data_IF_772659135951
#
_entry.id   IF_772659135951
#
_cell.length_a   1.000
_cell.length_b   1.000
_cell.length_c   1.000
_cell.angle_alpha   90.00
_cell.angle_beta   90.00
_cell.angle_gamma   90.00
#
_symmetry.space_group_name_H-M   'P 1'
#
loop_
_entity.id
_entity.type
_entity.pdbx_description
1 polymer ?
#
# COMPACT_ATOMS: atom_id res chain seq x y z
N UNK A 1 32.25 0.91 -24.74
CA UNK A 1 31.97 -0.34 -24.68
C UNK A 1 32.59 -1.29 -23.27
N UNK A 2 32.18 -1.46 -22.36
CA UNK A 2 32.51 -1.99 -21.22
C UNK A 2 31.35 -3.35 -20.87
N UNK A 3 32.00 -4.35 -20.47
CA UNK A 3 30.85 -5.12 -20.36
C UNK A 3 30.00 -5.05 -18.46
N UNK A 4 28.70 -5.69 -18.87
CA UNK A 4 28.38 -5.73 -17.91
C UNK A 4 28.71 -6.35 -16.41
N UNK A 5 28.38 -6.45 -15.30
CA UNK A 5 28.87 -7.10 -14.82
C UNK A 5 27.69 -7.83 -13.84
N UNK A 6 27.73 -8.99 -13.98
CA UNK A 6 26.63 -10.07 -13.55
C UNK A 6 26.35 -10.11 -12.08
N UNK A 7 25.41 -9.89 -11.75
CA UNK A 7 25.61 -9.62 -10.03
C UNK A 7 24.56 -10.94 -9.70
N UNK A 8 24.94 -12.04 -9.25
CA UNK A 8 24.95 -13.45 -8.79
C UNK A 8 23.76 -13.20 -7.91
N UNK A 9 22.99 -14.52 -7.90
CA UNK A 9 21.85 -14.54 -7.06
C UNK A 9 22.40 -15.63 -6.13
N UNK A 10 21.62 -15.63 -5.03
CA UNK A 10 22.13 -15.95 -3.25
C UNK A 10 20.96 -16.88 -3.15
N UNK A 11 21.14 -18.09 -3.18
CA UNK A 11 20.42 -18.77 -3.03
C UNK A 11 19.49 -19.11 -1.50
N UNK A 12 17.98 -19.33 -1.32
CA UNK A 12 17.52 -19.31 0.18
C UNK A 12 17.20 -20.92 -0.04
N UNK A 13 18.00 -21.11 0.86
CA UNK A 13 17.86 -22.72 1.34
C UNK A 13 16.68 -22.86 2.66
N UNK A 14 15.67 -23.49 2.54
CA UNK A 14 14.90 -24.07 3.34
C UNK A 14 15.27 -24.33 5.23
N UNK A 15 14.18 -23.65 5.74
CA UNK A 15 13.92 -24.48 7.10
C UNK A 15 12.59 -24.87 7.09
N UNK A 16 12.43 -26.36 6.76
CA UNK A 16 11.59 -27.40 7.04
C UNK A 16 12.03 -27.86 8.68
N UNK A 17 10.56 -27.56 9.87
CA UNK A 17 10.15 -28.06 10.69
C UNK A 17 9.57 -28.62 11.48
N UNK A 18 9.71 -29.90 11.14
CA UNK A 18 8.52 -31.41 11.70
C UNK A 18 7.48 -31.09 12.62
N UNK A 19 6.16 -31.34 12.30
CA UNK A 19 5.27 -31.31 13.40
C UNK A 19 5.23 -32.61 14.43
N UNK A 20 5.14 -32.16 15.77
CA UNK A 20 5.52 -33.09 16.60
C UNK A 20 3.87 -33.22 17.11
N UNK A 21 3.32 -34.46 16.92
CA UNK A 21 1.87 -34.95 17.86
C UNK A 21 2.02 -34.50 19.32
N UNK A 22 0.81 -33.65 19.74
CA UNK A 22 0.59 -33.77 20.86
C UNK A 22 -1.06 -33.49 21.40
N UNK A 23 -1.24 -35.10 22.49
CA UNK A 23 -2.48 -35.42 22.64
C UNK A 23 -3.28 -34.14 23.55
N UNK A 24 -4.57 -34.37 23.14
CA UNK A 24 -5.53 -33.50 23.70
C UNK A 24 -5.85 -33.37 24.78
N UNK A 25 -5.59 -32.45 26.13
CA UNK A 25 -6.32 -32.06 26.98
C UNK A 25 -7.05 -30.19 27.30
N UNK A 26 -8.00 -30.30 27.71
CA UNK A 26 -9.06 -29.14 27.66
C UNK A 26 -8.56 -28.14 28.04
N UNK A 27 -7.71 -27.44 26.85
CA UNK A 27 -7.17 -25.77 27.03
C UNK A 27 -7.80 -25.05 26.15
N UNK A 28 -9.28 -25.44 25.23
CA UNK A 28 -9.65 -24.72 24.55
C UNK A 28 -9.65 -23.37 24.80
N UNK A 29 -10.02 -22.97 25.95
CA UNK A 29 -10.80 -21.84 26.67
C UNK A 29 -10.06 -20.75 26.28
N UNK A 30 -9.49 -21.05 27.27
CA UNK A 30 -8.23 -19.96 27.19
C UNK A 30 -7.16 -19.19 25.48
N UNK A 31 -7.40 -20.05 25.15
CA UNK A 31 -6.71 -19.58 23.65
C UNK A 31 -7.48 -18.50 22.08
N UNK A 32 -8.86 -18.91 22.22
CA UNK A 32 -9.32 -18.15 21.94
C UNK A 32 -9.60 -16.48 22.44
N UNK A 33 -9.38 -16.20 23.66
CA UNK A 33 -9.01 -14.85 24.32
C UNK A 33 -7.97 -14.01 23.87
N UNK A 34 -6.59 -15.32 23.68
CA UNK A 34 -5.70 -14.25 23.31
C UNK A 34 -5.54 -13.88 21.83
N UNK A 35 -6.12 -14.44 20.54
CA UNK A 35 -6.66 -14.51 19.89
C UNK A 35 -7.57 -12.96 19.07
N UNK A 36 -8.13 -12.49 20.34
CA UNK A 36 -8.68 -11.24 20.20
C UNK A 36 -8.23 -9.89 20.44
N UNK A 37 -6.96 -10.50 21.34
CA UNK A 37 -6.19 -9.44 21.67
C UNK A 37 -4.91 -8.59 20.63
N UNK A 38 -4.80 -9.74 19.47
CA UNK A 38 -3.74 -9.76 18.82
C UNK A 38 -3.78 -8.30 17.35
N UNK A 39 -5.41 -6.98 17.56
CA UNK A 39 -5.36 -6.53 16.23
C UNK A 39 -6.00 -5.14 16.31
N UNK A 40 -5.21 -4.83 18.26
CA UNK A 40 -5.54 -3.26 18.51
C UNK A 40 -4.10 -2.27 17.53
N UNK A 41 -4.03 -1.78 16.98
CA UNK A 41 -2.98 -0.99 16.55
C UNK A 41 -2.40 -0.38 17.40
N UNK A 42 -0.99 0.04 17.59
CA UNK A 42 -0.23 -0.10 18.85
C UNK A 42 0.72 1.30 18.54
N UNK A 43 1.10 1.58 16.99
CA UNK A 43 1.36 2.75 16.72
C UNK A 43 0.48 3.58 15.63
N UNK A 44 1.02 4.55 15.25
CA UNK A 44 0.20 5.80 13.94
C UNK A 44 1.07 6.65 12.73
N UNK A 45 1.57 6.42 11.77
CA UNK A 45 2.53 6.54 11.24
C UNK A 45 2.05 8.41 11.30
N UNK A 46 3.64 8.78 10.93
CA UNK A 46 3.64 10.38 11.19
C UNK A 46 4.33 10.97 10.37
N UNK A 47 4.77 10.27 8.87
CA UNK A 47 5.32 10.57 7.77
C UNK A 47 4.44 10.96 6.79
N UNK A 48 4.20 11.92 5.90
CA UNK A 48 3.79 11.51 4.87
C UNK A 48 3.54 9.88 3.95
N UNK A 49 4.86 9.50 4.07
CA UNK A 49 5.26 8.56 3.69
C UNK A 49 6.85 8.04 4.43
N UNK A 50 6.24 6.55 5.39
CA UNK A 50 7.14 6.19 6.17
C UNK A 50 7.70 4.93 5.76
N UNK A 51 8.96 4.49 5.28
CA UNK A 51 9.61 3.33 4.69
C UNK A 51 9.61 2.32 5.87
N UNK A 52 9.03 0.72 5.02
CA UNK A 52 9.70 -0.17 6.05
C UNK A 52 10.73 -1.38 5.49
N UNK A 53 11.53 -1.52 6.18
CA UNK A 53 12.62 -1.68 5.88
C UNK A 53 13.02 -3.47 6.51
N UNK A 54 13.75 -4.09 5.10
CA UNK A 54 14.04 -5.64 5.88
C UNK A 54 14.24 -5.89 7.17
N UNK A 55 15.57 -5.39 7.07
CA UNK A 55 16.37 -5.35 8.57
C UNK A 55 16.18 -3.88 9.32
N UNK A 56 16.94 -3.56 10.40
CA UNK A 56 16.51 -2.15 11.29
C UNK A 56 17.30 -1.47 11.05
N UNK A 57 18.23 -0.86 9.73
CA UNK A 57 18.61 0.12 9.02
C UNK A 57 18.23 0.78 8.12
N UNK A 58 18.53 1.65 7.66
CA UNK A 58 18.18 2.48 6.50
C UNK A 58 19.06 1.97 4.90
N UNK A 59 20.19 1.06 5.62
CA UNK A 59 21.03 0.64 4.86
C UNK A 59 20.36 -0.40 4.01
N UNK A 60 19.16 -1.43 4.53
CA UNK A 60 18.87 -2.41 4.15
C UNK A 60 17.65 -2.18 2.91
N UNK A 61 17.39 -3.13 2.49
CA UNK A 61 16.15 -3.07 1.36
C UNK A 61 15.00 -2.60 1.70
N UNK A 62 14.29 -1.79 0.92
CA UNK A 62 13.15 -1.37 1.39
C UNK A 62 12.11 -2.19 1.01
N UNK A 63 11.16 -2.94 1.54
CA UNK A 63 10.22 -3.79 1.44
C UNK A 63 9.15 -3.47 1.01
N UNK A 64 8.54 -1.95 1.69
CA UNK A 64 7.29 -1.87 1.98
C UNK A 64 7.21 -0.04 2.48
N UNK A 65 5.51 0.16 2.18
CA UNK A 65 6.14 1.59 2.53
C UNK A 65 4.36 1.82 3.26
N UNK A 66 4.10 2.64 4.37
CA UNK A 66 3.06 3.06 5.08
C UNK A 66 2.74 4.55 4.77
N UNK A 67 1.35 5.04 4.46
CA UNK A 67 1.36 6.22 4.30
C UNK A 67 0.78 7.13 5.95
N UNK A 68 0.99 8.41 5.64
CA UNK A 68 0.11 9.30 7.00
C UNK A 68 -0.84 8.81 7.46
N UNK A 69 -1.23 8.73 9.35
CA UNK A 69 -2.24 8.43 9.65
C UNK A 69 -2.55 6.61 9.71
N UNK A 70 -1.78 6.07 9.12
CA UNK A 70 -1.81 4.71 9.05
C UNK A 70 -1.77 3.75 10.73
N UNK A 71 -2.71 3.32 10.83
CA UNK A 71 -2.69 2.83 11.99
C UNK A 71 -1.73 1.09 11.91
N UNK A 72 -0.89 0.85 13.08
CA UNK A 72 0.00 -0.25 12.74
C UNK A 72 0.14 -1.05 14.15
N UNK A 73 0.28 -2.51 13.72
CA UNK A 73 0.44 -2.89 14.92
C UNK A 73 1.98 -2.99 15.68
N UNK A 74 2.83 -3.54 16.51
CA UNK A 74 3.79 -3.47 16.72
C UNK A 74 4.32 -4.81 17.24
N UNK A 75 5.45 -5.73 16.22
CA UNK A 75 5.45 -6.90 16.49
C UNK A 75 6.45 -6.97 17.79
N UNK A 76 8.20 -6.32 17.37
CA UNK A 76 9.08 -6.58 18.20
C UNK A 76 9.77 -4.90 18.01
N UNK A 77 10.24 -4.57 19.37
CA UNK A 77 10.99 -3.16 19.56
C UNK A 77 12.41 -3.15 19.37
N UNK A 78 13.18 -2.83 18.77
CA UNK A 78 14.74 -2.32 19.06
C UNK A 78 14.72 -1.43 19.18
N UNK A 79 15.94 -1.19 19.73
CA UNK A 79 16.48 0.78 20.11
C UNK A 79 16.25 1.08 18.78
N UNK A 80 15.99 2.16 18.80
CA UNK A 80 15.26 3.38 17.45
C UNK A 80 14.76 2.73 16.55
N UNK A 81 14.66 1.54 16.79
CA UNK A 81 12.88 0.86 15.09
C UNK A 81 11.79 0.07 15.80
N UNK A 82 11.12 -0.03 15.31
CA UNK A 82 10.00 -1.02 15.44
C UNK A 82 9.95 -1.70 14.15
N UNK A 83 9.57 -3.19 14.21
CA UNK A 83 9.30 -4.13 13.56
C UNK A 83 7.39 -4.04 13.35
N UNK A 84 7.05 -3.96 12.63
CA UNK A 84 5.55 -3.49 12.78
C UNK A 84 5.00 -4.42 11.24
N UNK A 85 3.72 -4.09 11.77
CA UNK A 85 2.05 -4.98 10.92
C UNK A 85 1.79 -3.81 10.05
N UNK A 86 1.37 -3.81 9.25
CA UNK A 86 0.29 -2.84 8.40
C UNK A 86 -1.07 -3.53 8.40
N UNK A 87 -1.98 -2.78 7.85
CA UNK A 87 -3.35 -3.02 7.89
C UNK A 87 -3.68 -4.58 6.86
N UNK A 88 -2.57 -4.68 5.77
CA UNK A 88 -2.36 -5.65 4.70
C UNK A 88 -1.71 -6.78 5.20
N UNK A 89 -1.28 -7.06 6.12
CA UNK A 89 -0.70 -8.20 7.24
C UNK A 89 0.76 -7.96 6.90
N UNK A 90 1.68 -6.93 5.93
CA UNK A 90 2.68 -7.16 5.30
C UNK A 90 3.73 -6.27 6.88
N UNK A 91 5.00 -6.94 7.02
CA UNK A 91 5.85 -6.91 7.90
C UNK A 91 7.06 -6.56 7.38
N UNK A 92 7.42 -5.21 8.61
CA UNK A 92 8.83 -4.39 8.17
C UNK A 92 9.39 -3.61 9.25
N UNK A 93 10.65 -3.20 9.11
CA UNK A 93 11.19 -2.36 10.21
C UNK A 93 10.85 -0.85 9.93
N UNK A 94 10.84 -0.30 11.06
CA UNK A 94 10.18 1.21 10.46
C UNK A 94 11.43 1.62 11.57
N UNK A 95 12.05 2.73 11.28
CA UNK A 95 12.31 4.25 12.59
C UNK A 95 11.30 4.51 13.34
N UNK A 96 11.55 4.44 14.63
CA UNK A 96 10.80 4.47 16.04
C UNK A 96 10.18 6.08 15.95
N UNK A 97 11.08 7.08 15.71
CA UNK A 97 10.89 8.70 15.66
C UNK A 97 9.80 8.97 13.94
N UNK A 98 9.35 7.46 12.77
CA UNK A 98 8.40 8.06 12.18
C UNK A 98 7.32 7.22 12.66
N UNK A 99 7.16 7.46 13.94
CA UNK A 99 5.50 6.75 14.42
C UNK A 99 5.18 7.39 16.00
N UNK A 100 4.04 7.41 16.18
CA UNK A 100 3.19 7.93 17.69
C UNK A 100 3.06 6.72 18.30
N UNK A 101 3.50 6.07 19.01
CA UNK A 101 3.01 4.84 20.17
C UNK A 101 1.67 5.38 20.54
N UNK A 102 0.58 4.36 20.15
CA UNK A 102 -0.59 4.37 21.17
C UNK A 102 -0.69 3.82 22.75
N UNK A 103 -0.87 4.71 23.11
CA UNK A 103 -1.10 4.29 25.02
C UNK A 103 -2.61 2.94 24.94
N UNK A 104 -2.17 2.56 26.06
CA UNK A 104 -3.74 1.65 26.89
C UNK A 104 -4.45 2.92 26.71
N UNK A 105 -5.52 2.59 26.12
CA UNK A 105 -6.94 3.75 26.16
C UNK A 105 -7.22 4.46 24.78
N UNK A 106 -6.26 4.89 24.06
CA UNK A 106 -5.86 5.72 23.21
C UNK A 106 -6.97 4.74 22.20
N UNK A 107 -7.72 5.72 21.21
CA UNK A 107 -8.58 5.00 20.06
C UNK A 107 -7.37 5.16 19.29
N UNK A 108 -7.85 4.34 18.07
CA UNK A 108 -7.03 4.29 16.79
C UNK A 108 -7.27 4.84 16.01
N UNK A 109 -6.24 5.93 15.27
CA UNK A 109 -6.49 7.35 14.81
C UNK A 109 -7.31 7.24 13.80
N UNK A 110 -7.82 8.37 13.12
CA UNK A 110 -9.43 7.92 12.02
C UNK A 110 -10.33 7.09 11.98
N UNK A 111 -10.42 6.23 13.16
CA UNK A 111 -11.43 4.90 13.53
C UNK A 111 -12.92 5.54 13.78
N UNK A 112 -13.19 6.07 14.18
CA UNK A 112 -14.21 6.90 14.48
C UNK A 112 -15.02 8.39 14.03
N UNK A 113 -15.73 8.54 14.34
CA UNK A 113 -16.24 10.04 13.76
C UNK A 113 -16.72 10.57 12.14
N UNK A 114 -15.93 11.89 12.15
CA UNK A 114 -16.16 12.33 10.36
C UNK A 114 -14.70 12.30 10.15
N UNK A 115 -14.55 10.98 9.34
CA UNK A 115 -13.08 10.91 8.44
C UNK A 115 -13.24 11.39 6.80
N UNK A 116 -12.76 12.10 6.59
CA UNK A 116 -12.18 12.49 4.77
C UNK A 116 -10.73 11.86 4.28
N UNK A 117 -11.09 11.26 3.34
CA UNK A 117 -10.29 10.41 2.41
C UNK A 117 -9.89 11.55 1.78
N UNK A 118 -8.35 11.04 1.33
CA UNK A 118 -7.41 12.35 0.23
C UNK A 118 -7.88 11.68 -1.28
N UNK A 119 -8.41 12.39 -1.88
CA UNK A 119 -8.76 11.70 -3.29
C UNK A 119 -7.95 12.46 -4.25
N UNK A 120 -7.44 13.56 -4.11
CA UNK A 120 -6.20 14.20 -4.76
C UNK A 120 -4.56 13.58 -4.80
N UNK A 121 -3.95 13.60 -5.66
CA UNK A 121 -2.91 12.80 -5.46
C UNK A 121 -1.94 13.52 -4.39
N UNK A 122 -2.27 14.92 -3.73
CA UNK A 122 -1.46 14.93 -2.86
C UNK A 122 -2.62 16.23 -2.42
N UNK A 123 -2.32 16.16 -0.97
CA UNK A 123 -3.54 17.37 -0.40
C UNK A 123 -2.59 18.24 0.82
N UNK A 124 -2.81 19.15 0.45
CA UNK A 124 -1.58 20.12 1.78
C UNK A 124 -2.40 20.59 2.78
N UNK A 125 -2.08 20.48 3.63
CA UNK A 125 -2.48 20.51 5.43
C UNK A 125 -1.70 22.28 5.62
N UNK A 126 -2.55 22.65 6.16
CA UNK A 126 -1.88 24.02 6.51
C UNK A 126 -2.30 24.35 8.30
N UNK A 127 -1.61 25.29 8.85
CA UNK A 127 -1.53 25.51 9.79
C UNK A 127 -2.92 26.53 10.10
N UNK A 128 -3.14 27.19 9.17
CA UNK A 128 -4.43 27.93 9.37
C UNK A 128 -5.55 28.05 7.67
N UNK A 129 -6.57 28.36 7.83
CA UNK A 129 -7.27 28.29 6.28
C UNK A 129 -6.54 29.21 5.33
N UNK A 130 -5.44 29.08 4.78
CA UNK A 130 -4.83 29.95 3.95
C UNK A 130 -3.64 29.44 3.63
N UNK A 131 -3.77 29.44 1.65
CA UNK A 131 -2.89 29.00 1.03
C UNK A 131 -1.72 30.01 0.58
N UNK A 132 -1.84 31.06 0.83
CA UNK A 132 -0.67 32.16 0.39
C UNK A 132 0.12 32.76 1.58
N UNK A 133 0.13 32.23 2.72
CA UNK A 133 0.67 32.45 3.95
C UNK A 133 1.00 30.94 4.46
N UNK A 134 2.68 30.84 4.96
CA UNK A 134 3.48 29.67 5.23
C UNK A 134 3.40 28.52 4.21
N UNK A 135 4.41 27.41 4.43
CA UNK A 135 4.27 26.40 3.61
C UNK A 135 3.26 25.25 4.55
N UNK A 136 2.90 24.36 4.03
CA UNK A 136 2.28 23.55 4.45
C UNK A 136 3.20 23.08 6.07
N UNK A 137 2.24 22.21 6.60
CA UNK A 137 2.33 21.32 7.75
C UNK A 137 3.14 20.09 7.47
N UNK A 138 2.07 19.23 6.35
CA UNK A 138 2.42 17.99 5.41
C UNK A 138 1.60 18.09 4.16
N UNK A 139 2.28 17.28 3.37
CA UNK A 139 1.50 17.40 2.39
C UNK A 139 1.45 15.56 2.52
N UNK A 140 0.21 15.03 2.46
CA UNK A 140 -0.71 13.60 2.83
C UNK A 140 -1.14 13.32 1.19
N UNK A 141 -0.30 12.04 0.74
CA UNK A 141 -0.87 11.06 -0.21
C UNK A 141 -2.03 10.80 -0.52
N UNK A 142 -2.54 10.44 -1.69
CA UNK A 142 -3.72 10.09 -2.19
C UNK A 142 -4.05 8.82 -1.09
N UNK A 143 -5.36 8.94 -0.47
CA UNK A 143 -5.66 7.99 0.21
C UNK A 143 -5.51 7.84 1.55
N UNK A 144 -4.89 8.57 1.88
CA UNK A 144 -4.66 9.07 3.30
C UNK A 144 -6.52 10.15 4.46
N UNK A 145 -6.07 9.26 5.42
CA UNK A 145 -7.58 9.23 6.36
C UNK A 145 -7.49 10.56 7.00
N UNK A 146 -8.37 11.30 7.23
CA UNK A 146 -8.23 12.54 8.38
C UNK A 146 -9.37 12.37 9.16
N UNK A 147 -9.16 12.66 10.72
CA UNK A 147 -9.88 13.08 11.23
C UNK A 147 -10.80 14.65 11.00
N UNK A 148 -12.18 14.68 10.71
CA UNK A 148 -12.38 15.71 10.89
C UNK A 148 -13.22 16.64 12.28
N UNK A 149 -12.78 17.49 12.45
CA UNK A 149 -12.76 18.07 13.90
C UNK A 149 -14.00 19.60 13.81
N UNK A 150 -13.67 20.04 12.43
CA UNK A 150 -14.60 21.50 12.23
C UNK A 150 -14.61 21.52 11.06
N UNK A 151 -15.93 22.00 10.67
CA UNK A 151 -16.37 22.93 9.13
C UNK A 151 -17.09 23.73 9.00
N UNK A 152 -16.23 24.93 8.95
CA UNK A 152 -16.90 25.73 9.16
C UNK A 152 -17.52 26.85 8.15
N UNK A 153 -18.91 27.15 8.54
CA UNK A 153 -19.88 27.33 7.94
C UNK A 153 -19.67 28.79 6.82
N UNK A 154 -18.93 29.34 7.44
CA UNK A 154 -18.64 30.86 6.82
C UNK A 154 -17.55 30.33 5.67
N UNK A 155 -17.08 29.36 5.52
CA UNK A 155 -15.58 29.43 4.90
C UNK A 155 -15.75 27.52 4.20
N UNK A 156 -16.65 27.09 3.58
CA UNK A 156 -16.54 26.20 2.98
C UNK A 156 -15.92 25.20 2.32
N UNK A 157 -14.77 26.19 1.66
CA UNK A 157 -13.74 25.71 1.23
C UNK A 157 -12.67 24.84 2.01
N UNK A 158 -13.06 25.02 3.44
CA UNK A 158 -11.64 24.33 4.37
C UNK A 158 -12.70 23.64 5.72
N UNK A 159 -11.30 22.61 5.64
CA UNK A 159 -11.81 21.84 6.98
C UNK A 159 -10.52 21.71 8.07
N UNK A 160 -10.79 21.92 9.13
CA UNK A 160 -10.08 21.45 10.18
C UNK A 160 -9.92 20.11 10.61
N UNK A 161 -8.50 19.55 10.80
CA UNK A 161 -8.42 18.17 10.87
C UNK A 161 -7.81 17.89 11.82
N UNK A 162 -7.56 16.69 12.97
CA UNK A 162 -6.85 16.11 13.42
C UNK A 162 -5.74 15.64 12.98
N UNK A 163 -4.69 15.85 13.24
CA UNK A 163 -3.22 14.81 12.81
C UNK A 163 -3.26 13.81 13.84
N UNK A 164 -2.54 12.57 12.98
CA UNK A 164 -1.97 11.86 14.13
C UNK A 164 -1.31 12.31 15.71
N UNK A 165 -0.33 13.15 15.34
CA UNK A 165 0.12 14.05 17.07
C UNK A 165 -0.74 14.64 17.67
N UNK A 166 -1.89 14.57 17.41
CA UNK A 166 -2.75 15.32 18.32
C UNK A 166 -2.95 17.26 17.75
N UNK A 167 -2.15 17.50 16.78
CA UNK A 167 -2.02 18.66 16.48
C UNK A 167 -3.63 18.77 15.68
N UNK A 168 -3.81 19.96 15.37
CA UNK A 168 -5.09 20.28 14.20
C UNK A 168 -4.24 21.00 13.12
N UNK A 169 -4.91 20.91 11.79
CA UNK A 169 -4.58 21.88 10.44
C UNK A 169 -5.71 22.07 9.89
N UNK A 170 -5.54 22.54 8.61
CA UNK A 170 -6.42 22.75 8.19
C UNK A 170 -5.87 22.15 6.62
N UNK A 171 -7.08 21.46 5.60
CA UNK A 171 -6.95 21.17 4.37
C UNK A 171 -8.37 21.70 3.53
N UNK A 172 -8.08 22.00 2.02
CA UNK A 172 -9.22 22.20 0.99
C UNK A 172 -9.85 20.92 0.84
N UNK A 173 -11.41 21.39 0.95
CA UNK A 173 -12.58 19.98 0.99
C UNK A 173 -12.57 19.98 -0.71
N UNK A 174 -11.75 20.16 -1.48
CA UNK A 174 -11.79 19.99 -2.84
C UNK A 174 -10.91 18.83 -2.98
N UNK A 175 -10.00 18.51 -1.94
CA UNK A 175 -9.13 17.48 -1.95
C UNK A 175 -9.38 16.04 -1.65
N UNK A 176 -10.58 16.09 -0.80
CA UNK A 176 -10.92 14.74 -0.16
C UNK A 176 -12.62 14.31 -0.55
N UNK A 177 -12.47 13.12 -0.34
CA UNK A 177 -14.16 12.39 -0.14
C UNK A 177 -14.31 12.28 1.22
N UNK A 178 -15.86 12.38 1.81
CA UNK A 178 -16.41 11.67 2.74
C UNK A 178 -16.97 9.86 2.59
N UNK A 179 -16.93 9.73 1.17
CA UNK A 179 -17.69 8.55 0.85
C UNK A 179 -16.42 7.61 0.01
N UNK A 180 -16.13 6.68 0.78
CA UNK A 180 -14.99 5.24 0.04
C UNK A 180 -16.45 4.61 -0.48
N UNK A 181 -16.70 4.03 -1.19
CA UNK A 181 -17.35 3.10 -1.93
C UNK A 181 -16.52 2.47 -2.75
N UNK A 182 -16.41 1.37 -2.98
CA UNK A 182 -15.89 0.08 -4.10
C UNK A 182 -15.94 0.95 -5.03
N UNK A 183 -14.76 1.05 -6.17
CA UNK A 183 -15.15 1.45 -7.49
C UNK A 183 -15.68 0.01 -8.40
N UNK A 184 -16.30 0.35 -9.72
CA UNK A 184 -16.13 -0.44 -10.77
C UNK A 184 -14.96 -0.96 -11.17
N UNK A 185 -14.93 -1.51 -12.63
CA UNK A 185 -13.90 -1.91 -13.25
C UNK A 185 -13.51 -0.16 -14.05
N UNK A 186 -13.87 -0.28 -14.60
CA UNK A 186 -14.27 1.35 -15.43
C UNK A 186 -14.00 2.19 -14.79
N UNK A 187 -14.32 2.72 -13.44
CA UNK A 187 -13.95 3.61 -12.48
C UNK A 187 -12.46 3.37 -12.04
N UNK A 188 -12.19 2.07 -12.06
CA UNK A 188 -10.65 1.65 -11.25
C UNK A 188 -9.88 2.12 -12.74
N UNK A 189 -10.31 1.70 -13.85
CA UNK A 189 -9.12 1.95 -15.10
C UNK A 189 -9.35 3.42 -15.41
N UNK A 190 -10.21 4.59 -15.23
CA UNK A 190 -10.23 5.80 -14.51
C UNK A 190 -9.66 6.41 -13.49
N UNK A 191 -10.02 5.84 -12.51
CA UNK A 191 -8.88 6.53 -11.46
C UNK A 191 -7.33 6.33 -12.28
N UNK A 192 -6.98 4.87 -12.20
CA UNK A 192 -5.79 4.66 -12.55
C UNK A 192 -4.65 5.59 -13.37
N UNK A 193 -5.62 6.03 -14.68
CA UNK A 193 -4.91 7.35 -15.56
C UNK A 193 -4.56 8.60 -14.75
N UNK A 194 -5.16 8.63 -13.65
CA UNK A 194 -4.48 10.03 -13.21
C UNK A 194 -3.18 9.76 -12.57
N UNK A 195 -2.67 8.46 -12.27
CA UNK A 195 -1.41 8.59 -11.67
C UNK A 195 -0.30 8.41 -12.84
N UNK A 196 -0.65 8.25 -14.17
CA UNK A 196 0.42 8.13 -15.46
C UNK A 196 1.19 9.68 -15.09
N UNK A 197 2.43 8.82 -14.88
CA UNK A 197 4.23 9.62 -15.28
C UNK A 197 3.95 9.93 -13.49
N UNK A 198 3.85 9.16 -12.80
CA UNK A 198 3.95 9.05 -11.08
C UNK A 198 5.42 8.50 -10.98
N UNK A 199 6.49 8.93 -10.25
CA UNK A 199 7.71 7.79 -10.82
C UNK A 199 7.52 6.43 -9.82
N UNK A 200 8.42 5.41 -10.67
CA UNK A 200 8.10 4.33 -9.66
C UNK A 200 9.21 4.40 -8.89
N UNK A 201 8.98 3.76 -7.92
CA UNK A 201 9.78 3.92 -6.16
C UNK A 201 9.47 2.70 -5.79
N UNK A 202 10.50 1.52 -5.43
CA UNK A 202 10.89 0.15 -4.99
C UNK A 202 10.12 0.45 -3.60
N UNK A 203 9.66 -0.88 -3.14
CA UNK A 203 8.50 -0.80 -2.50
C UNK A 203 7.62 0.19 -2.17
N UNK A 204 7.39 1.00 -3.28
CA UNK A 204 6.19 2.11 -3.05
C UNK A 204 4.22 2.02 -3.24
N UNK A 205 3.96 2.49 -2.08
CA UNK A 205 2.47 2.21 -1.93
C UNK A 205 1.70 3.65 -2.30
N UNK A 206 2.23 4.37 -2.79
CA UNK A 206 1.54 6.10 -2.32
C UNK A 206 1.63 6.40 -3.64
N UNK A 207 0.94 7.74 -3.94
CA UNK A 207 1.03 8.53 -4.72
C UNK A 207 2.11 9.67 -5.40
N UNK A 208 3.36 9.67 -3.91
CA UNK A 208 4.90 9.89 -4.39
C UNK A 208 5.62 8.93 -4.77
N UNK A 209 5.38 7.74 -5.16
CA UNK A 209 5.83 6.82 -5.94
C UNK A 209 4.94 5.47 -5.94
N UNK A 210 4.91 4.21 -7.08
CA UNK A 210 4.70 3.36 -6.56
C UNK A 210 5.69 2.21 -7.03
N UNK A 211 5.83 0.75 -6.66
CA UNK A 211 6.26 -0.45 -7.73
C UNK A 211 4.96 -1.18 -8.01
N UNK A 212 5.12 -2.29 -8.95
CA UNK A 212 4.54 -2.33 -9.63
C UNK A 212 2.95 -3.29 -8.81
N UNK A 213 3.22 -4.16 -8.04
CA UNK A 213 2.63 -4.68 -6.91
C UNK A 213 2.01 -3.70 -5.87
N UNK A 214 2.92 -2.35 -5.49
CA UNK A 214 1.93 -1.61 -4.93
C UNK A 214 0.85 -0.55 -5.50
N UNK A 215 0.95 -0.57 -6.56
CA UNK A 215 0.15 0.02 -7.45
C UNK A 215 -0.96 -0.73 -7.98
N UNK A 216 -0.56 -1.94 -8.47
CA UNK A 216 -2.06 -3.25 -8.65
C UNK A 216 -2.52 -2.98 -7.32
N UNK A 217 -2.08 -3.19 -6.07
CA UNK A 217 -2.89 -3.82 -4.86
C UNK A 217 -3.12 -2.20 -4.73
N UNK A 218 -2.93 -1.14 -4.44
CA UNK A 218 -3.69 0.09 -4.86
C UNK A 218 -5.04 0.24 -5.68
N UNK A 219 -5.38 -0.58 -6.41
CA UNK A 219 -5.96 -0.49 -7.55
C UNK A 219 -7.26 -1.29 -7.30
N UNK A 220 -7.28 -2.42 -6.69
CA UNK A 220 -7.75 -3.67 -6.10
C UNK A 220 -8.10 -3.19 -5.11
N UNK A 221 -7.79 -2.38 -3.60
CA UNK A 221 -7.94 -1.94 -2.96
C UNK A 221 -9.47 -0.90 -3.03
N UNK A 222 -8.76 -0.10 -4.20
CA UNK A 222 -10.30 0.69 -4.59
C UNK A 222 -11.46 0.15 -4.93
N UNK A 223 -11.01 -1.21 -5.74
CA UNK A 223 -12.23 -1.99 -5.81
C UNK A 223 -13.21 -2.53 -4.62
N UNK A 224 -12.46 -2.68 -3.61
CA UNK A 224 -12.68 -3.15 -2.50
C UNK A 224 -12.36 -4.41 -1.58
N UNK A 225 -11.27 -4.82 -2.51
CA UNK A 225 -10.68 -6.32 -2.40
C UNK A 225 -9.15 -5.71 -2.36
N UNK A 226 -8.55 -6.35 -0.76
CA UNK A 226 -7.47 -6.53 -0.32
C UNK A 226 -7.02 -7.55 -1.33
N UNK A 227 -5.35 -7.14 -1.50
CA UNK A 227 -4.42 -8.09 -2.35
C UNK A 227 -3.33 -8.28 -1.75
N UNK A 228 -2.32 -9.69 -1.69
CA UNK A 228 -1.25 -9.26 -0.93
C UNK A 228 -0.34 -8.07 -1.54
N UNK A 229 0.87 -7.79 -0.86
CA UNK A 229 1.50 -6.76 -0.95
C UNK A 229 2.60 -6.85 -2.25
N UNK A 230 3.33 -8.47 -2.30
CA UNK A 230 4.42 -9.26 -3.79
C UNK A 230 3.21 -9.46 -4.51
N UNK A 231 4.33 -9.17 -5.71
CA UNK A 231 3.26 -9.41 -7.21
C UNK A 231 3.24 -11.46 -7.25
N UNK A 232 4.17 -11.76 -6.70
CA UNK A 232 4.23 -13.65 -6.60
C UNK A 232 3.12 -14.42 -5.67
N UNK A 233 3.21 -13.29 -4.49
CA UNK A 233 2.11 -13.78 -3.52
C UNK A 233 0.65 -13.31 -3.90
N UNK A 234 0.80 -12.38 -4.65
CA UNK A 234 -0.68 -11.93 -5.74
C UNK A 234 -1.33 -13.03 -6.44
N UNK A 235 0.18 -13.34 -7.69
CA UNK A 235 -0.21 -14.38 -8.51
C UNK A 235 -0.80 -15.80 -8.05
N UNK A 236 0.20 -15.97 -7.02
CA UNK A 236 -0.86 -17.27 -6.34
C UNK A 236 -1.81 -17.45 -4.89
N UNK A 237 -2.10 -16.13 -4.90
CA UNK A 237 -3.68 -15.99 -4.06
C UNK A 237 -4.47 -16.46 -3.90
N UNK A 238 -5.46 -17.21 -2.93
CA UNK A 238 -6.47 -18.19 -3.23
C UNK A 238 -7.66 -16.97 -4.13
N UNK A 239 -7.84 -15.70 -3.64
CA UNK A 239 -8.86 -15.36 -4.00
C UNK A 239 -8.66 -14.42 -5.30
N UNK A 240 -7.69 -14.82 -6.25
CA UNK A 240 -7.39 -15.01 -7.52
C UNK A 240 -8.11 -16.75 -8.38
N UNK A 241 -8.59 -16.11 -9.76
CA UNK A 241 -8.56 -17.44 -10.74
C UNK A 241 -8.10 -17.31 -11.93
N UNK A 242 -7.48 -18.71 -12.67
CA UNK A 242 -6.38 -18.58 -13.69
C UNK A 242 -7.27 -17.58 -14.62
N UNK A 243 -7.00 -17.33 -15.93
CA UNK A 243 -7.46 -16.98 -16.88
C UNK A 243 -6.48 -17.14 -18.27
N UNK A 244 -7.15 -17.44 -19.26
CA UNK A 244 -6.32 -17.75 -20.58
C UNK A 244 -5.72 -15.87 -21.07
N UNK A 245 -5.11 -15.81 -22.06
CA UNK A 245 -4.67 -14.73 -22.55
C UNK A 245 -5.83 -14.38 -23.39
N UNK A 246 -6.22 -15.21 -24.20
CA UNK A 246 -7.37 -14.76 -24.59
C UNK A 246 -8.72 -14.46 -24.12
N UNK A 247 -8.79 -14.61 -23.27
CA UNK A 247 -10.45 -14.66 -22.67
C UNK A 247 -10.29 -13.28 -21.32
N UNK A 248 -8.99 -12.78 -21.62
CA UNK A 248 -8.36 -11.21 -20.54
C UNK A 248 -9.60 -10.38 -20.92
N UNK A 249 -9.98 -9.89 -19.25
CA UNK A 249 -11.23 -8.79 -19.31
C UNK A 249 -10.44 -7.10 -18.71
N UNK A 250 -10.58 -6.27 -19.29
CA UNK A 250 -10.79 -5.22 -18.27
C UNK A 250 -10.65 -5.42 -16.66
N UNK A 251 -9.48 -5.20 -16.16
CA UNK A 251 -9.59 -5.59 -14.24
C UNK A 251 -8.93 -6.84 -14.24
N UNK A 252 -8.78 -7.80 -15.00
CA UNK A 252 -7.50 -8.51 -14.50
C UNK A 252 -5.65 -8.48 -14.36
N UNK A 253 -5.53 -9.19 -13.74
CA UNK A 253 -4.47 -8.62 -13.10
C UNK A 253 -3.13 -10.06 -13.97
N UNK A 254 -1.93 -9.12 -14.40
CA UNK A 254 -1.33 -9.57 -15.68
C UNK A 254 0.27 -9.67 -14.41
N UNK A 255 0.84 -11.34 -14.51
CA UNK A 255 2.08 -10.92 -14.02
C UNK A 255 3.37 -11.80 -14.94
N UNK A 256 4.25 -11.48 -15.06
CA UNK A 256 5.62 -11.06 -15.20
C UNK A 256 6.84 -11.92 -14.90
N UNK A 257 7.74 -12.72 -15.40
CA UNK A 257 8.81 -12.96 -15.02
C UNK A 257 9.38 -14.06 -15.90
N UNK A 258 10.49 -14.50 -15.69
CA UNK A 258 11.18 -15.68 -16.32
C UNK A 258 10.76 -16.96 -16.29
N UNK A 259 9.56 -17.70 -15.69
CA UNK A 259 9.10 -18.64 -15.62
C UNK A 259 7.63 -18.27 -14.37
N UNK A 260 6.18 -18.68 -14.31
CA UNK A 260 5.41 -18.90 -13.77
C UNK A 260 5.84 -19.12 -11.83
N UNK A 261 6.68 -19.67 -11.55
CA UNK A 261 7.04 -19.94 -10.30
C UNK A 261 8.11 -18.72 -10.08
N UNK A 262 8.36 -17.68 -10.84
CA UNK A 262 9.77 -16.57 -11.05
C UNK A 262 8.61 -15.38 -11.25
N UNK A 263 7.75 -14.98 -10.86
CA UNK A 263 7.35 -13.63 -11.15
C UNK A 263 7.90 -12.54 -10.52
N UNK A 264 8.43 -11.44 -11.11
CA UNK A 264 8.92 -10.39 -10.95
C UNK A 264 7.96 -9.07 -10.81
N UNK A 265 7.30 -9.01 -11.60
CA UNK A 265 6.05 -7.78 -12.10
C UNK A 265 4.69 -8.08 -12.04
N UNK A 266 4.21 -6.74 -12.24
CA UNK A 266 2.88 -7.21 -12.12
C UNK A 266 1.75 -6.29 -12.83
N UNK A 267 0.80 -5.72 -13.47
CA UNK A 267 -0.03 -5.35 -13.80
C UNK A 267 -1.39 -4.93 -13.74
N UNK A 268 -2.24 -4.41 -13.72
CA UNK A 268 -3.68 -4.45 -14.43
C UNK A 268 -3.95 -4.40 -16.12
N UNK A 269 -4.96 -5.31 -16.24
CA UNK A 269 -5.75 -5.56 -18.22
C UNK A 269 -6.75 -4.39 -18.13
N UNK A 270 -6.21 -3.33 -18.90
CA UNK A 270 -7.58 -2.43 -18.88
C UNK A 270 -8.15 -2.16 -20.32
N UNK A 271 -7.86 -3.71 -21.19
CA UNK A 271 -8.88 -3.63 -22.69
C UNK A 271 -8.03 -3.54 -24.09
N UNK A 272 -7.97 -3.91 -25.04
CA UNK A 272 -7.84 -3.26 -26.48
C UNK A 272 -6.03 -4.22 -26.24
N UNK A 273 -6.12 -5.24 -25.72
CA UNK A 273 -4.54 -5.36 -25.58
C UNK A 273 -3.69 -4.73 -25.00
N UNK A 274 -3.67 -3.78 -23.71
CA UNK A 274 -3.25 -2.83 -23.32
C UNK A 274 -3.20 -3.08 -21.02
N UNK A 275 -2.31 -2.71 -20.76
CA UNK A 275 -2.45 -2.91 -19.60
C UNK A 275 -1.46 -1.45 -18.51
N UNK A 276 -2.33 -1.57 -17.36
CA UNK A 276 -1.46 -0.12 -16.57
C UNK A 276 -0.64 -0.82 -15.76
N UNK A 277 0.46 -0.18 -15.25
CA UNK A 277 1.49 -0.59 -14.34
C UNK A 277 2.93 0.57 -13.84
N UNK A 278 2.90 0.44 -12.59
CA UNK A 278 4.15 1.36 -12.21
C UNK A 278 6.21 0.08 -12.99
N UNK A 279 6.60 0.79 -13.81
CA UNK A 279 7.34 0.07 -14.21
C UNK A 279 8.84 0.77 -14.59
N UNK A 280 9.72 -0.21 -14.56
CA UNK A 280 10.98 0.85 -15.04
C UNK A 280 11.50 0.55 -16.69
N UNK A 281 10.59 -0.03 -17.48
CA UNK A 281 11.11 -0.06 -18.81
C UNK A 281 10.59 0.81 -19.57
N UNK A 282 11.52 1.04 -20.29
CA UNK A 282 11.37 2.94 -21.47
C UNK A 282 11.78 3.46 -20.13
N UNK A 283 10.71 3.80 -19.20
CA UNK A 283 10.87 4.71 -17.84
C UNK A 283 10.28 4.78 -16.78
N UNK A 284 10.89 5.14 -15.74
CA UNK A 284 10.26 4.52 -14.45
C UNK A 284 9.45 5.17 -13.79
N UNK A 285 7.92 4.99 -14.23
CA UNK A 285 7.26 6.00 -14.01
C UNK A 285 5.80 4.80 -14.34
N UNK A 286 4.58 5.11 -13.71
CA UNK A 286 3.17 4.54 -14.04
C UNK A 286 3.24 4.72 -15.43
N UNK A 287 3.07 3.44 -16.44
CA UNK A 287 2.65 3.82 -17.37
C UNK A 287 1.41 3.10 -18.20
N UNK A 288 1.17 3.09 -19.78
CA UNK A 288 0.36 2.31 -19.90
C UNK A 288 1.49 1.11 -21.12
N UNK A 289 1.12 0.20 -21.29
CA UNK A 289 2.13 -0.58 -21.89
C UNK A 289 1.13 -1.91 -22.83
N UNK A 290 1.86 -2.12 -23.96
CA UNK A 290 0.94 -2.97 -25.08
C UNK A 290 1.46 -4.15 -25.07
N UNK A 291 0.54 -5.35 -24.91
CA UNK A 291 1.03 -6.84 -24.29
C UNK A 291 1.35 -7.08 -26.10
N UNK A 292 1.22 -6.76 -26.61
CA UNK A 292 2.05 -6.97 -28.24
C UNK A 292 2.94 -6.72 -28.22
N UNK A 293 3.77 -5.81 -27.48
CA UNK A 293 5.56 -5.54 -27.46
C UNK A 293 6.04 -6.81 -27.15
N UNK A 294 6.99 -7.11 -27.91
CA UNK A 294 7.83 -8.37 -27.64
C UNK A 294 8.76 -8.80 -26.12
N UNK A 295 9.04 -7.14 -25.34
CA UNK A 295 9.46 -7.08 -23.73
C UNK A 295 8.05 -7.86 -22.90
N UNK A 296 6.84 -7.06 -23.22
CA UNK A 296 6.30 -8.11 -22.59
C UNK A 296 5.39 -9.33 -22.73
N UNK A 297 5.22 -9.69 -24.14
CA UNK A 297 4.89 -10.60 -24.54
C UNK A 297 5.47 -12.22 -24.11
N UNK A 298 6.98 -11.90 -23.86
CA UNK A 298 7.75 -12.47 -24.11
C UNK A 298 7.84 -13.17 -21.79
N UNK A 299 7.73 -12.22 -21.25
CA UNK A 299 7.59 -12.18 -20.47
C UNK A 299 6.29 -12.38 -19.15
N UNK A 300 5.23 -12.81 -19.69
CA UNK A 300 3.69 -13.08 -19.56
C UNK A 300 3.90 -14.40 -19.39
N UNK A 301 4.09 -14.35 -18.00
CA UNK A 301 3.83 -15.85 -17.45
C UNK A 301 2.23 -16.33 -16.64
N UNK A 302 1.72 -15.03 -16.35
CA UNK A 302 0.24 -16.04 -15.75
C UNK A 302 -0.81 -14.60 -16.13
N UNK A 303 -1.97 -14.92 -16.12
CA UNK A 303 -3.13 -13.96 -16.06
C UNK A 303 -4.37 -14.39 -14.65
N UNK A 304 -5.18 -13.53 -13.81
CA UNK A 304 -5.88 -13.50 -12.83
C UNK A 304 -6.53 -12.78 -12.75
N UNK A 305 -7.72 -13.73 -12.25
CA UNK A 305 -8.64 -12.72 -12.58
C UNK A 305 -9.37 -13.03 -10.95
N UNK A 306 -9.91 -11.49 -9.96
CA UNK A 306 -10.31 -11.42 -8.70
C UNK A 306 -11.66 -12.18 -8.93
N UNK A 307 -12.00 -13.07 -8.14
CA UNK A 307 -13.14 -13.99 -7.52
C UNK A 307 -14.29 -12.71 -6.93
#
# INVERSE_FOLDING_TARGET
MGPATDQGSVPLSAIVRSAASLKSGPMHLFMALALLAANAPEAVVLKPVANMYAEPTEDAEVVSQAIYGTNIGVVETRPGWLHVRTPDDYTGWMPADDLRRLGAGDKAYASGGRVAWVESLFAHIYREPNVTKRRPLITAPFETRLEVIAEPQDDWRWLEVRLPDDRSGWLQRGDVSFESQPLSIEGTIELSRRFLGLPYTWGGTSSFGYDCSGFTQMLCRRRGTRIPRDADVQAAWQGVVPVKREDLKPGDLLFFGSAADHITHTGMYIGEGKFINAAIWIRPVVQICDLSDPHWTRLLVACRRLQ
#
